data_IF_255244707396
#
_entry.id   IF_255244707396
#
_cell.length_a   1.000
_cell.length_b   1.000
_cell.length_c   1.000
_cell.angle_alpha   90.00
_cell.angle_beta   90.00
_cell.angle_gamma   90.00
#
_symmetry.space_group_name_H-M   'P 1'
#
loop_
_entity.id
_entity.type
_entity.pdbx_description
1 polymer ?
#
# COMPACT_ATOMS: atom_id res chain seq x y z
N UNK A 1 -22.39 29.96 79.43
CA UNK A 1 -23.50 29.59 78.48
C UNK A 1 -23.10 29.81 77.59
N UNK A 2 -22.14 28.36 77.12
CA UNK A 2 -21.59 28.39 75.45
C UNK A 2 -22.43 27.29 74.64
N UNK A 3 -22.65 27.52 73.44
CA UNK A 3 -23.45 27.07 72.82
C UNK A 3 -22.55 26.94 71.97
N UNK A 4 -22.28 25.36 71.49
CA UNK A 4 -21.26 25.01 70.40
C UNK A 4 -22.47 24.83 69.30
N UNK A 5 -22.20 24.82 67.88
CA UNK A 5 -22.67 24.90 66.86
C UNK A 5 -22.03 23.87 65.90
N UNK A 6 -22.33 22.32 66.28
CA UNK A 6 -21.84 21.24 65.34
C UNK A 6 -22.06 22.04 63.80
N UNK A 7 -21.21 21.84 63.05
CA UNK A 7 -21.25 22.08 61.59
C UNK A 7 -21.39 20.78 60.48
N UNK A 8 -22.05 19.98 60.25
CA UNK A 8 -22.11 18.76 59.87
C UNK A 8 -21.42 18.98 58.20
N UNK A 9 -20.31 18.70 58.15
CA UNK A 9 -19.82 18.93 56.56
C UNK A 9 -20.33 16.98 56.16
N UNK A 10 -20.89 17.69 55.63
CA UNK A 10 -21.49 16.46 54.13
C UNK A 10 -20.42 16.63 52.96
N UNK A 11 -19.56 15.58 53.50
CA UNK A 11 -18.13 15.26 52.09
C UNK A 11 -19.32 14.34 50.82
N UNK A 12 -19.43 14.67 49.96
CA UNK A 12 -20.21 13.94 48.64
C UNK A 12 -18.77 13.52 48.16
N UNK A 13 -18.33 12.06 48.28
CA UNK A 13 -17.84 11.07 47.61
C UNK A 13 -18.24 11.26 46.60
N UNK A 14 -17.99 11.92 45.32
CA UNK A 14 -18.17 11.76 43.95
C UNK A 14 -17.46 10.31 43.06
N UNK A 15 -17.86 8.94 43.59
CA UNK A 15 -17.15 8.24 42.98
C UNK A 15 -17.14 8.37 41.53
N UNK A 16 -16.08 9.15 41.07
CA UNK A 16 -16.40 8.88 39.26
C UNK A 16 -15.51 7.49 39.25
N UNK A 17 -16.87 6.04 38.74
CA UNK A 17 -16.65 5.05 38.58
C UNK A 17 -16.06 5.39 36.76
N UNK A 18 -15.05 5.50 36.57
CA UNK A 18 -14.38 4.84 35.24
C UNK A 18 -14.07 3.59 35.03
N UNK A 19 -15.51 3.33 34.06
CA UNK A 19 -15.72 2.02 33.56
C UNK A 19 -14.58 1.81 33.00
N UNK A 20 -13.63 0.81 33.05
CA UNK A 20 -12.56 0.50 32.38
C UNK A 20 -13.46 -0.46 31.74
N UNK A 21 -13.61 0.26 30.18
CA UNK A 21 -14.08 -1.14 29.43
C UNK A 21 -13.38 -1.79 28.57
N UNK A 22 -13.36 -2.65 29.44
CA UNK A 22 -12.23 -4.04 29.24
C UNK A 22 -12.74 -4.51 27.52
N UNK A 23 -11.95 -4.83 27.29
CA UNK A 23 -12.24 -4.98 25.35
C UNK A 23 -12.49 -6.89 25.40
N UNK A 24 -13.83 -6.63 24.73
CA UNK A 24 -14.40 -8.59 24.59
C UNK A 24 -13.99 -9.38 24.38
N UNK A 25 -12.96 -8.94 22.83
CA UNK A 25 -11.81 -9.45 22.68
C UNK A 25 -10.64 -9.00 22.85
N UNK A 26 -9.48 -9.42 23.50
CA UNK A 26 -8.27 -9.10 23.39
C UNK A 26 -7.16 -9.79 23.59
N UNK A 27 -5.68 -10.22 22.75
CA UNK A 27 -4.73 -10.72 22.30
C UNK A 27 -3.58 -9.82 22.16
N UNK A 28 -2.91 -9.68 23.08
CA UNK A 28 -1.48 -8.53 23.93
C UNK A 28 -0.49 -9.71 23.65
N UNK A 29 -0.43 -10.71 23.50
CA UNK A 29 1.01 -11.66 22.86
C UNK A 29 1.39 -11.52 24.30
N UNK A 30 1.64 -11.38 25.62
CA UNK A 30 1.91 -11.08 26.69
C UNK A 30 2.26 -12.28 27.34
N UNK A 31 1.73 -13.90 27.02
CA UNK A 31 1.98 -14.93 27.63
C UNK A 31 2.54 -16.31 26.86
N UNK A 32 3.19 -15.70 25.64
CA UNK A 32 4.02 -16.47 24.76
C UNK A 32 3.10 -17.26 24.21
N UNK A 33 1.56 -17.22 23.99
CA UNK A 33 1.38 -18.00 22.69
C UNK A 33 0.43 -17.31 22.08
N UNK A 34 0.90 -18.16 20.72
CA UNK A 34 -0.19 -17.46 19.34
C UNK A 34 -1.64 -18.86 19.46
N UNK A 35 -1.63 -19.35 20.36
CA UNK A 35 -2.62 -20.37 20.50
C UNK A 35 -4.21 -19.80 19.69
N UNK A 36 -4.74 -20.59 18.79
CA UNK A 36 -5.57 -20.00 18.38
C UNK A 36 -5.91 -18.70 16.91
N UNK A 37 -4.77 -18.20 16.57
CA UNK A 37 -4.19 -17.72 15.31
C UNK A 37 -3.77 -18.94 14.32
N UNK A 38 -4.39 -18.81 13.24
CA UNK A 38 -4.32 -19.25 11.97
C UNK A 38 -3.67 -18.34 11.11
N UNK A 39 -2.72 -19.00 10.51
CA UNK A 39 -1.53 -17.92 9.75
C UNK A 39 -1.86 -18.78 8.66
N UNK A 40 -2.00 -18.38 7.22
CA UNK A 40 -1.31 -18.76 5.90
C UNK A 40 -1.21 -17.53 4.35
N UNK A 41 -1.15 -18.15 3.59
CA UNK A 41 -0.43 -17.31 2.23
C UNK A 41 -1.33 -17.60 0.90
N UNK A 42 -1.55 -16.90 0.58
CA UNK A 42 -2.51 -16.83 -0.78
C UNK A 42 -2.04 -17.41 -1.81
N UNK A 43 -1.77 -17.93 -3.38
CA UNK A 43 -1.16 -18.16 -4.17
C UNK A 43 0.01 -17.33 -4.24
N UNK A 44 1.28 -18.39 -5.04
CA UNK A 44 2.63 -17.77 -4.73
C UNK A 44 3.32 -18.67 -4.01
N UNK A 45 4.82 -17.92 -4.25
CA UNK A 45 5.79 -19.04 -3.54
C UNK A 45 6.42 -17.80 -1.99
N UNK A 46 5.15 -17.44 -2.00
CA UNK A 46 5.59 -16.89 -0.11
C UNK A 46 5.74 -18.07 0.60
N UNK A 47 6.28 -17.82 1.56
CA UNK A 47 6.20 -18.33 3.13
C UNK A 47 6.55 -17.73 4.12
N UNK A 48 5.47 -18.11 5.17
CA UNK A 48 5.05 -16.97 6.43
C UNK A 48 5.52 -17.87 7.37
N UNK A 49 5.41 -17.57 8.51
CA UNK A 49 5.51 -18.15 9.87
C UNK A 49 4.74 -16.69 10.93
N UNK A 50 4.20 -17.15 11.85
CA UNK A 50 4.20 -16.09 12.70
C UNK A 50 4.97 -16.89 14.27
N UNK A 51 5.26 -15.75 15.10
CA UNK A 51 6.67 -15.81 16.00
C UNK A 51 5.94 -15.48 17.06
N UNK A 52 6.09 -16.06 18.24
CA UNK A 52 5.80 -15.34 19.59
C UNK A 52 6.87 -14.78 20.29
N UNK A 53 7.18 -13.25 20.29
CA UNK A 53 8.21 -12.96 21.13
C UNK A 53 7.59 -12.13 22.33
N UNK A 54 8.40 -11.18 23.06
CA UNK A 54 8.47 -11.08 24.22
C UNK A 54 7.69 -9.77 24.50
N UNK A 55 6.05 -10.48 24.81
CA UNK A 55 5.29 -9.20 24.70
C UNK A 55 4.68 -8.62 23.39
N UNK A 56 4.77 -9.58 22.74
CA UNK A 56 4.33 -9.39 21.03
C UNK A 56 4.30 -10.96 19.85
N UNK A 57 3.75 -10.40 18.99
CA UNK A 57 3.96 -11.75 17.92
C UNK A 57 4.87 -10.94 16.41
N UNK A 58 5.11 -11.69 16.05
CA UNK A 58 5.73 -11.14 14.24
C UNK A 58 5.20 -12.30 13.33
N UNK A 59 4.64 -11.72 12.69
CA UNK A 59 4.41 -12.03 11.28
C UNK A 59 5.84 -11.98 10.26
N UNK A 60 6.47 -12.83 10.13
CA UNK A 60 7.73 -13.17 9.06
C UNK A 60 7.23 -13.69 7.49
N UNK A 61 8.13 -13.12 6.89
CA UNK A 61 7.51 -13.08 5.69
C UNK A 61 8.58 -13.26 4.39
N UNK A 62 8.82 -14.12 3.62
CA UNK A 62 9.92 -14.84 2.66
C UNK A 62 9.54 -14.58 1.18
N UNK A 63 9.61 -13.70 0.99
CA UNK A 63 9.14 -13.36 -0.60
C UNK A 63 10.32 -13.88 -1.59
N UNK A 64 11.01 -13.98 -1.27
CA UNK A 64 12.47 -13.98 -2.22
C UNK A 64 12.27 -14.77 -3.06
N UNK A 65 11.84 -15.74 -3.40
CA UNK A 65 11.40 -16.61 -4.84
C UNK A 65 9.93 -16.09 -4.89
N UNK A 66 8.98 -15.69 -4.50
CA UNK A 66 7.80 -15.51 -5.28
C UNK A 66 8.47 -14.10 -6.52
N UNK A 67 7.09 -14.44 -7.73
CA UNK A 67 7.73 -13.67 -8.85
C UNK A 67 5.97 -13.29 -9.36
N UNK A 68 5.33 -13.92 -9.17
CA UNK A 68 4.11 -13.94 -9.08
C UNK A 68 2.88 -12.61 -8.51
N UNK A 69 1.58 -12.63 -9.19
CA UNK A 69 1.40 -11.55 -8.39
C UNK A 69 0.21 -11.02 -7.25
N UNK A 70 0.26 -10.10 -7.14
CA UNK A 70 -0.28 -9.80 -5.01
C UNK A 70 -0.47 -11.23 -4.61
N UNK A 71 0.22 -11.46 -3.91
CA UNK A 71 -0.17 -12.02 -2.99
C UNK A 71 -0.88 -11.48 -1.27
N UNK A 72 -0.56 -12.61 -0.87
CA UNK A 72 -1.25 -12.25 1.00
C UNK A 72 -1.01 -12.92 1.77
N UNK A 73 -0.53 -12.28 2.90
CA UNK A 73 0.03 -13.32 4.11
C UNK A 73 -1.04 -13.04 4.90
N UNK A 74 -1.69 -13.42 5.62
CA UNK A 74 -2.70 -13.90 6.56
C UNK A 74 -2.54 -13.92 8.10
N UNK A 75 -3.02 -13.94 8.95
CA UNK A 75 -3.29 -14.32 10.82
C UNK A 75 -4.73 -14.21 10.43
N UNK A 76 -5.37 -14.83 11.24
CA UNK A 76 -6.52 -15.04 11.43
C UNK A 76 -7.31 -15.79 12.52
N UNK A 77 -8.24 -15.01 13.30
CA UNK A 77 -8.90 -15.53 14.82
C UNK A 77 -10.18 -15.48 14.82
N UNK A 78 -10.75 -17.13 15.51
CA UNK A 78 -11.79 -17.30 15.52
C UNK A 78 -12.30 -16.05 17.05
N UNK A 79 -13.68 -15.16 16.70
CA UNK A 79 -13.63 -14.49 18.20
C UNK A 79 -14.80 -14.27 18.27
N UNK A 80 -15.95 -15.86 17.60
CA UNK A 80 -17.29 -15.33 17.81
C UNK A 80 -17.57 -15.50 19.64
N UNK A 81 -17.09 -16.61 19.85
CA UNK A 81 -16.96 -17.08 21.66
C UNK A 81 -16.59 -16.29 22.55
N UNK A 82 -16.16 -14.65 21.99
CA UNK A 82 -16.00 -13.23 23.00
C UNK A 82 -17.22 -12.26 22.76
N UNK A 83 -18.41 -12.61 21.97
CA UNK A 83 -19.10 -11.63 20.93
C UNK A 83 -20.35 -11.88 21.34
N UNK A 84 -21.52 -11.20 21.67
CA UNK A 84 -23.02 -11.36 21.78
C UNK A 84 -23.26 -10.85 20.58
N UNK A 85 -23.27 -11.88 19.68
CA UNK A 85 -24.60 -11.81 18.57
C UNK A 85 -25.10 -11.35 17.94
N UNK A 86 -26.28 -11.32 19.05
CA UNK A 86 -27.85 -10.84 19.44
C UNK A 86 -27.76 -9.20 19.07
N UNK A 87 -26.76 -8.45 19.15
CA UNK A 87 -26.64 -7.12 19.50
C UNK A 87 -26.37 -6.64 18.12
N UNK A 88 -25.53 -7.28 16.80
CA UNK A 88 -25.90 -6.86 15.54
C UNK A 88 -27.07 -7.23 14.78
N UNK A 89 -28.32 -7.44 15.68
CA UNK A 89 -29.82 -7.18 15.02
C UNK A 89 -30.15 -6.14 15.26
N UNK A 90 -29.23 -5.16 16.24
CA UNK A 90 -29.38 -3.57 16.06
C UNK A 90 -28.68 -2.84 14.80
N UNK A 91 -28.32 -2.24 14.13
CA UNK A 91 -27.74 -1.66 12.96
C UNK A 91 -27.08 -0.67 13.72
N UNK A 92 -27.42 0.11 14.90
CA UNK A 92 -26.34 1.20 15.82
C UNK A 92 -25.12 0.30 16.23
N UNK A 93 -24.93 -1.22 16.48
CA UNK A 93 -23.98 -2.01 16.89
C UNK A 93 -23.45 -2.40 15.44
N UNK A 94 -22.05 -2.06 15.93
CA UNK A 94 -21.40 -2.92 14.84
C UNK A 94 -19.71 -2.87 15.57
N UNK A 95 -18.93 -3.73 14.60
CA UNK A 95 -17.74 -4.61 15.35
C UNK A 95 -16.83 -3.44 14.77
N UNK A 96 -16.04 -3.25 16.01
CA UNK A 96 -15.05 -2.16 15.76
C UNK A 96 -13.80 -3.12 16.43
N UNK A 97 -12.75 -3.25 15.19
CA UNK A 97 -11.17 -3.56 15.61
C UNK A 97 -10.14 -2.97 15.52
N UNK A 98 -9.10 -3.15 16.02
CA UNK A 98 -8.30 -2.28 16.19
C UNK A 98 -6.80 -3.38 16.51
N UNK A 99 -5.61 -2.74 15.85
CA UNK A 99 -3.96 -4.05 16.11
C UNK A 99 -3.23 -2.41 15.97
N UNK A 100 -2.30 -2.94 17.12
CA UNK A 100 -0.76 -1.92 16.95
C UNK A 100 0.01 -2.85 16.28
N UNK A 101 0.49 -1.93 15.43
CA UNK A 101 1.75 -2.67 14.63
C UNK A 101 3.21 -2.10 14.27
N UNK A 102 4.00 -2.66 13.92
CA UNK A 102 5.42 -2.07 13.35
C UNK A 102 5.68 -2.73 11.80
N UNK A 103 6.21 -1.67 11.40
CA UNK A 103 6.58 -2.86 10.31
C UNK A 103 8.19 -2.32 10.10
N UNK A 104 9.02 -3.40 9.46
CA UNK A 104 10.46 -3.05 9.11
C UNK A 104 10.91 -3.36 7.71
N UNK A 105 11.95 -3.25 7.71
CA UNK A 105 12.74 -2.84 5.93
C UNK A 105 11.68 -2.31 4.87
N UNK A 106 10.57 -1.62 5.05
CA UNK A 106 9.95 -0.63 4.16
C UNK A 106 8.75 -0.57 4.58
N UNK A 107 8.14 0.32 4.04
CA UNK A 107 6.49 0.97 4.15
C UNK A 107 6.03 -0.50 3.42
N UNK A 108 4.80 -0.93 4.35
CA UNK A 108 3.72 -2.21 4.24
C UNK A 108 1.90 -1.32 3.91
N UNK A 109 1.35 -2.19 2.93
CA UNK A 109 0.11 -2.49 3.31
C UNK A 109 -0.40 -3.25 4.21
N UNK A 110 -1.18 -3.01 4.79
CA UNK A 110 -1.70 -3.94 6.09
C UNK A 110 -3.38 -3.69 5.51
N UNK A 111 -4.03 -4.71 6.22
CA UNK A 111 -5.73 -4.58 5.71
C UNK A 111 -6.32 -5.60 6.64
N UNK A 112 -6.78 -4.70 7.50
CA UNK A 112 -7.96 -4.88 8.67
C UNK A 112 -8.81 -5.89 8.03
N UNK A 113 -9.48 -6.67 8.58
CA UNK A 113 -10.57 -7.69 7.83
C UNK A 113 -11.15 -8.11 9.00
N UNK A 114 -12.61 -8.23 8.71
CA UNK A 114 -13.73 -8.63 9.52
C UNK A 114 -14.94 -9.59 8.57
N UNK A 115 -14.69 -10.90 9.24
CA UNK A 115 -15.60 -11.33 8.54
C UNK A 115 -16.75 -12.33 9.47
N UNK A 116 -17.92 -12.60 8.46
CA UNK A 116 -18.38 -13.66 8.58
C UNK A 116 -18.36 -15.03 7.82
N UNK A 117 -19.32 -15.74 8.16
CA UNK A 117 -19.03 -16.89 7.61
C UNK A 117 -19.94 -17.65 8.29
N UNK A 118 -21.44 -18.08 7.19
CA UNK A 118 -22.52 -18.63 7.25
C UNK A 118 -22.19 -20.01 6.39
N UNK A 119 -23.41 -21.03 6.56
CA UNK A 119 -23.40 -21.90 5.63
C UNK A 119 -23.38 -21.91 4.10
N UNK A 120 -23.96 -20.60 4.11
CA UNK A 120 -24.11 -20.81 2.62
C UNK A 120 -23.71 -19.15 2.52
N UNK A 121 -23.26 -18.21 3.10
CA UNK A 121 -22.46 -17.08 2.88
C UNK A 121 -21.47 -16.47 3.44
N UNK A 122 -21.02 -15.23 2.82
CA UNK A 122 -19.58 -14.92 3.18
C UNK A 122 -19.56 -13.50 2.99
N UNK A 123 -19.30 -12.81 4.01
CA UNK A 123 -19.34 -11.58 3.76
C UNK A 123 -17.87 -10.65 4.47
N UNK A 124 -17.52 -9.72 3.87
CA UNK A 124 -16.04 -9.05 4.73
C UNK A 124 -16.16 -7.76 4.92
N UNK A 125 -15.69 -7.23 5.39
CA UNK A 125 -15.65 -5.82 5.75
C UNK A 125 -14.25 -5.31 5.84
N UNK A 126 -13.43 -4.57 5.10
CA UNK A 126 -12.08 -4.47 4.74
C UNK A 126 -11.89 -2.63 5.27
N UNK A 127 -10.48 -2.42 5.35
CA UNK A 127 -10.15 -0.96 5.54
C UNK A 127 -8.42 -0.97 4.89
N UNK A 128 -7.92 -0.58 4.40
CA UNK A 128 -6.54 -0.52 3.78
C UNK A 128 -5.78 0.13 4.58
N UNK A 129 -4.67 0.32 5.20
CA UNK A 129 -3.51 1.19 5.85
C UNK A 129 -1.88 0.95 5.48
N UNK A 130 -1.43 2.35 4.88
CA UNK A 130 -0.32 1.82 4.63
C UNK A 130 0.76 2.76 5.69
N UNK A 131 1.35 1.61 5.78
CA UNK A 131 2.60 1.36 7.48
C UNK A 131 3.99 2.54 7.04
N UNK A 132 4.17 3.29 7.18
CA UNK A 132 5.57 4.10 6.94
C UNK A 132 6.82 3.19 7.70
N UNK A 133 8.02 3.07 6.78
CA UNK A 133 9.12 2.42 7.27
C UNK A 133 9.46 2.87 8.61
N UNK A 134 8.90 3.52 9.71
CA UNK A 134 9.45 4.01 10.56
C UNK A 134 10.07 3.47 11.94
N UNK A 135 9.69 2.02 11.20
CA UNK A 135 10.08 1.14 12.89
C UNK A 135 9.46 1.59 14.45
N UNK A 136 8.58 2.84 13.85
CA UNK A 136 7.81 3.11 15.32
C UNK A 136 6.21 2.29 15.46
N UNK A 137 5.54 2.18 16.45
CA UNK A 137 4.41 1.43 16.66
C UNK A 137 2.99 2.59 15.97
N UNK A 138 2.62 1.66 15.47
CA UNK A 138 0.92 2.25 14.48
C UNK A 138 0.07 1.68 15.56
N UNK A 139 -1.03 2.32 15.77
CA UNK A 139 -2.45 1.93 16.21
C UNK A 139 -3.77 2.61 14.55
N UNK A 140 -3.75 0.87 14.11
CA UNK A 140 -4.93 1.22 12.93
C UNK A 140 -5.87 0.26 14.18
N UNK A 141 -7.47 0.87 13.37
CA UNK A 141 -8.67 0.62 14.01
C UNK A 141 -9.60 0.65 12.23
N UNK A 142 -9.97 0.01 12.53
CA UNK A 142 -11.70 -0.07 11.52
C UNK A 142 -13.06 -0.09 12.13
N UNK A 143 -14.26 0.34 12.06
CA UNK A 143 -15.40 -0.18 12.85
C UNK A 143 -16.52 -0.66 11.57
N UNK A 144 -16.94 -1.45 11.25
CA UNK A 144 -17.70 -2.38 10.23
C UNK A 144 -18.53 -1.50 10.20
N UNK A 145 -19.49 -1.20 8.86
CA UNK A 145 -20.27 -0.94 8.00
C UNK A 145 -21.85 -1.16 7.30
N UNK A 146 -22.78 -1.59 8.32
CA UNK A 146 -23.78 -2.33 8.04
C UNK A 146 -23.25 -4.26 7.98
N UNK A 147 -22.39 -3.83 9.63
CA UNK A 147 -22.39 -5.63 9.77
C UNK A 147 -22.82 -6.69 9.68
N UNK A 148 -23.04 -7.52 8.68
CA UNK A 148 -24.15 -8.35 8.35
C UNK A 148 -23.52 -9.79 9.13
N UNK A 149 -24.17 -9.79 10.02
CA UNK A 149 -23.98 -10.59 11.32
C UNK A 149 -25.01 -11.14 12.17
N UNK A 150 -25.63 -12.43 12.66
CA UNK A 150 -26.90 -13.09 12.88
C UNK A 150 -26.07 -14.03 14.09
N UNK A 151 -27.03 -14.28 14.52
CA UNK A 151 -26.23 -15.86 15.37
C UNK A 151 -26.35 -17.22 15.46
N UNK A 152 -25.85 -17.53 15.42
CA UNK A 152 -24.76 -18.98 14.63
C UNK A 152 -24.03 -18.74 13.56
N UNK A 153 -23.52 -17.49 13.19
CA UNK A 153 -22.42 -17.32 12.46
C UNK A 153 -20.79 -17.57 13.22
N UNK A 154 -19.92 -17.87 12.56
CA UNK A 154 -18.42 -17.74 12.78
C UNK A 154 -18.24 -16.20 12.64
N UNK A 155 -17.34 -15.56 13.33
CA UNK A 155 -16.77 -14.59 13.10
C UNK A 155 -15.61 -14.26 13.55
N UNK A 156 -14.65 -14.03 12.05
CA UNK A 156 -13.18 -13.79 12.34
C UNK A 156 -12.80 -12.61 12.40
N UNK A 157 -11.20 -11.91 12.76
CA UNK A 157 -10.81 -11.18 12.96
C UNK A 157 -9.31 -11.36 11.79
N UNK A 158 -8.98 -10.47 11.24
CA UNK A 158 -7.85 -10.79 9.74
C UNK A 158 -6.95 -9.31 10.26
N UNK A 159 -5.25 -9.54 10.29
CA UNK A 159 -4.49 -8.73 9.30
C UNK A 159 -4.04 -9.48 8.41
N UNK A 160 -4.57 -8.50 7.32
CA UNK A 160 -3.36 -9.13 5.97
C UNK A 160 -2.14 -8.31 5.57
N UNK A 161 -1.18 -8.80 5.42
CA UNK A 161 -0.05 -7.97 5.02
C UNK A 161 0.10 -8.11 3.47
N UNK A 162 0.12 -7.39 2.76
CA UNK A 162 -0.02 -7.45 1.10
C UNK A 162 0.70 -6.40 0.38
N UNK A 163 1.47 -6.34 -0.66
CA UNK A 163 1.86 -5.41 -1.53
C UNK A 163 3.90 -5.43 -1.23
N UNK A 164 4.62 -6.49 -1.34
CA UNK A 164 6.10 -7.01 -1.04
C UNK A 164 6.50 -7.00 -2.35
N UNK A 165 8.18 -6.53 -1.85
CA UNK A 165 9.46 -6.68 -2.74
C UNK A 165 9.76 -8.39 -2.45
N UNK A 166 10.39 -8.87 -3.35
CA UNK A 166 11.63 -9.87 -3.32
C UNK A 166 12.29 -9.35 -2.10
N UNK A 167 12.07 -10.25 -1.09
CA UNK A 167 12.44 -10.00 0.32
C UNK A 167 11.93 -10.62 1.49
N UNK A 168 12.94 -10.52 2.44
CA UNK A 168 12.80 -10.78 3.94
C UNK A 168 12.07 -9.59 4.92
N UNK A 169 10.98 -9.90 5.58
CA UNK A 169 10.63 -9.18 6.24
C UNK A 169 9.96 -9.11 7.37
N UNK A 170 9.21 -8.22 8.40
CA UNK A 170 8.50 -8.86 9.67
C UNK A 170 7.33 -7.52 10.00
N UNK A 171 6.59 -8.13 10.36
CA UNK A 171 5.24 -6.90 11.08
C UNK A 171 5.55 -7.92 12.24
N UNK A 172 5.11 -6.93 13.49
CA UNK A 172 5.46 -6.95 14.85
C UNK A 172 4.20 -6.67 14.94
N UNK A 173 3.02 -7.57 15.87
CA UNK A 173 1.87 -7.03 16.34
C UNK A 173 1.50 -7.15 18.07
N UNK A 174 1.74 -5.96 18.64
CA UNK A 174 1.98 -5.61 19.96
C UNK A 174 0.01 -6.52 20.77
N UNK A 175 -0.65 -5.96 19.95
CA UNK A 175 -1.98 -6.35 20.44
C UNK A 175 -2.75 -6.57 19.43
N UNK A 176 -4.05 -7.08 19.08
CA UNK A 176 -4.95 -7.34 18.37
C UNK A 176 -6.57 -7.37 19.41
N UNK A 177 -7.51 -6.13 19.07
CA UNK A 177 -8.76 -6.21 19.88
C UNK A 177 -9.99 -6.18 18.87
N UNK A 178 -11.13 -6.56 19.82
CA UNK A 178 -12.84 -6.63 18.82
C UNK A 178 -13.65 -6.25 19.98
N UNK A 179 -14.36 -5.28 19.53
CA UNK A 179 -15.54 -4.19 20.52
C UNK A 179 -16.54 -4.52 19.67
N UNK A 180 -17.85 -4.83 20.24
CA UNK A 180 -19.15 -4.62 19.39
C UNK A 180 -19.28 -3.31 20.25
N UNK A 181 -19.36 -2.05 19.57
CA UNK A 181 -19.56 -0.78 19.47
C UNK A 181 -20.85 -0.16 19.57
N UNK A 182 -21.41 0.70 19.80
CA UNK A 182 -22.76 1.12 19.74
C UNK A 182 -22.47 2.68 18.62
N UNK A 183 -22.07 2.76 17.78
CA UNK A 183 -21.73 4.00 16.58
C UNK A 183 -22.09 5.62 17.22
N UNK A 184 -23.38 5.27 17.78
CA UNK A 184 -23.78 6.14 18.23
C UNK A 184 -23.30 7.21 19.31
N UNK A 185 -22.79 6.32 20.44
CA UNK A 185 -21.89 6.68 21.63
C UNK A 185 -20.78 6.35 21.88
N UNK A 186 -20.25 5.56 20.78
CA UNK A 186 -18.68 5.24 21.15
C UNK A 186 -17.37 6.30 20.11
N UNK A 187 -18.24 7.09 19.70
CA UNK A 187 -17.70 8.09 19.24
C UNK A 187 -16.39 7.54 18.02
N UNK A 188 -15.51 8.14 17.47
CA UNK A 188 -14.56 7.92 16.26
C UNK A 188 -13.79 6.76 16.47
N UNK A 189 -13.31 6.08 15.34
CA UNK A 189 -11.84 4.96 16.26
C UNK A 189 -10.95 5.75 16.48
N UNK A 190 -10.21 5.11 17.62
CA UNK A 190 -8.82 5.68 17.93
C UNK A 190 -7.93 5.56 17.23
N UNK A 191 -7.76 4.73 16.51
CA UNK A 191 -6.53 4.44 15.38
C UNK A 191 -5.99 5.50 14.67
N UNK A 192 -4.50 5.49 14.56
CA UNK A 192 -4.12 6.57 13.82
C UNK A 192 -4.53 6.26 12.33
N UNK A 193 -4.63 7.94 11.52
CA UNK A 193 -4.89 8.00 10.85
C UNK A 193 -3.64 7.68 9.61
N UNK A 194 -3.25 6.35 9.46
CA UNK A 194 -2.47 6.08 8.51
C UNK A 194 -3.08 6.03 6.91
N UNK A 195 -2.18 6.99 5.96
CA UNK A 195 -2.67 7.38 5.02
C UNK A 195 -2.51 5.89 3.99
N UNK A 196 -3.91 6.06 3.28
CA UNK A 196 -3.97 4.76 2.09
C UNK A 196 -2.43 4.67 0.97
N UNK A 197 -1.61 5.71 0.91
CA UNK A 197 -0.54 5.15 0.40
C UNK A 197 0.99 5.61 0.95
N UNK A 198 1.75 5.31 0.79
CA UNK A 198 2.80 5.83 1.79
C UNK A 198 2.38 7.07 1.66
N UNK A 199 3.18 8.16 2.69
CA UNK A 199 3.70 9.72 3.41
C UNK A 199 4.58 9.76 2.16
N UNK A 200 4.41 10.80 1.19
CA UNK A 200 4.75 11.48 0.04
C UNK A 200 6.18 12.45 0.69
N UNK A 201 7.71 11.77 0.75
CA UNK A 201 8.67 12.78 1.34
C UNK A 201 8.38 14.07 0.78
N UNK A 202 8.91 15.15 1.22
CA UNK A 202 9.15 16.17 0.99
C UNK A 202 10.49 16.19 -0.25
N UNK A 203 10.12 16.65 -1.75
CA UNK A 203 11.74 16.72 -2.53
C UNK A 203 12.56 17.16 -1.88
N UNK A 204 12.57 18.87 -1.26
CA UNK A 204 13.96 18.95 -0.51
C UNK A 204 14.45 18.48 0.49
N UNK A 205 14.41 17.19 0.91
CA UNK A 205 15.34 16.66 1.98
C UNK A 205 15.83 15.67 1.29
N UNK A 206 15.57 15.65 0.01
CA UNK A 206 16.59 14.60 -0.68
C UNK A 206 17.62 15.38 -1.25
N UNK A 207 19.02 14.58 -0.95
CA UNK A 207 19.68 14.99 -1.42
C UNK A 207 20.92 14.52 -2.97
N UNK A 208 20.13 14.06 -3.29
CA UNK A 208 19.94 13.29 -4.95
C UNK A 208 19.06 13.52 -5.73
N UNK A 209 18.90 14.26 -6.82
CA UNK A 209 18.27 14.75 -7.85
C UNK A 209 18.78 13.94 -9.21
N UNK A 210 18.26 13.36 -9.78
CA UNK A 210 18.75 12.59 -11.33
C UNK A 210 17.77 12.27 -12.32
N UNK A 211 17.82 13.48 -13.39
CA UNK A 211 17.12 13.20 -14.35
C UNK A 211 17.01 11.51 -14.94
N UNK A 212 15.77 11.57 -15.69
CA UNK A 212 16.41 10.05 -16.24
C UNK A 212 17.54 9.77 -17.47
N UNK A 213 18.06 8.84 -17.37
CA UNK A 213 18.91 8.79 -18.57
C UNK A 213 18.58 8.16 -19.87
N UNK A 214 17.65 7.11 -19.81
CA UNK A 214 16.60 6.77 -20.54
C UNK A 214 15.54 6.55 -20.40
N UNK A 215 14.36 6.80 -21.70
CA UNK A 215 13.19 6.59 -21.37
C UNK A 215 12.66 6.48 -22.65
N UNK A 216 11.45 5.71 -22.72
CA UNK A 216 10.74 5.00 -23.97
C UNK A 216 9.40 4.71 -23.52
N UNK A 217 8.67 4.67 -24.55
CA UNK A 217 7.64 4.04 -24.43
C UNK A 217 7.30 2.10 -25.38
N UNK A 218 7.05 1.19 -24.81
CA UNK A 218 6.93 0.19 -25.22
C UNK A 218 5.14 -0.17 -25.43
N UNK A 219 4.71 -0.92 -26.69
CA UNK A 219 3.53 -1.15 -27.13
C UNK A 219 3.15 -2.49 -27.96
N UNK A 220 2.28 -3.59 -26.87
CA UNK A 220 1.89 -4.63 -27.13
C UNK A 220 1.51 -4.74 -28.98
N UNK A 221 0.66 -3.73 -29.05
CA UNK A 221 0.02 -3.94 -30.73
C UNK A 221 1.20 -3.69 -31.63
N UNK A 222 2.51 -3.13 -31.33
CA UNK A 222 3.52 -3.02 -32.61
C UNK A 222 4.33 -3.31 -31.40
N UNK A 223 4.73 -4.50 -31.66
CA UNK A 223 5.80 -5.08 -30.37
C UNK A 223 7.56 -5.39 -31.31
N UNK A 224 7.49 -4.73 -32.33
CA UNK A 224 9.00 -4.78 -32.75
C UNK A 224 9.33 -3.08 -32.85
N UNK A 225 8.20 -1.87 -32.81
CA UNK A 225 8.30 -0.75 -33.17
C UNK A 225 9.04 -0.02 -31.37
N UNK A 226 10.11 0.90 -32.25
CA UNK A 226 10.41 1.68 -31.42
C UNK A 226 9.73 2.85 -31.56
N UNK A 227 9.33 3.66 -29.59
CA UNK A 227 8.26 4.94 -30.31
C UNK A 227 8.93 5.58 -29.17
N UNK A 228 10.96 6.04 -28.87
CA UNK A 228 11.31 7.17 -28.82
C UNK A 228 10.78 8.30 -29.22
N UNK A 229 10.37 8.58 -30.19
CA UNK A 229 10.01 9.64 -30.95
C UNK A 229 8.67 9.73 -30.44
N UNK A 230 7.46 8.82 -29.71
CA UNK A 230 6.51 9.56 -29.84
C UNK A 230 6.29 10.61 -29.74
N UNK A 231 5.50 11.77 -29.82
CA UNK A 231 4.95 13.01 -29.74
C UNK A 231 3.69 12.95 -30.37
N UNK A 232 3.54 14.65 -29.33
CA UNK A 232 1.89 15.50 -29.70
C UNK A 232 2.18 16.75 -30.34
N UNK A 233 1.75 17.04 -31.82
CA UNK A 233 2.16 18.57 -31.80
C UNK A 233 0.81 19.20 -31.21
N UNK A 234 1.70 20.92 -31.22
CA UNK A 234 1.54 21.94 -30.23
C UNK A 234 1.61 22.70 -30.92
N UNK A 235 1.26 24.50 -30.78
CA UNK A 235 1.30 25.44 -31.41
C UNK A 235 2.35 25.69 -31.43
N UNK A 236 3.03 25.88 -30.53
CA UNK A 236 4.81 26.19 -29.94
C UNK A 236 5.50 24.86 -30.44
N UNK A 237 5.57 23.54 -31.09
CA UNK A 237 5.82 22.76 -31.51
C UNK A 237 5.64 21.23 -30.85
N UNK A 238 6.69 20.69 -31.30
CA UNK A 238 6.04 19.13 -30.95
C UNK A 238 6.99 18.72 -29.45
N UNK A 239 6.01 18.14 -28.66
CA UNK A 239 5.71 17.32 -27.09
C UNK A 239 5.90 16.36 -27.67
N UNK A 240 7.21 15.34 -26.99
CA UNK A 240 7.68 14.33 -26.55
C UNK A 240 7.13 13.58 -25.53
N UNK A 241 6.16 12.40 -25.22
CA UNK A 241 5.08 12.20 -24.16
C UNK A 241 5.46 10.56 -24.08
N UNK A 242 5.00 10.62 -22.62
CA UNK A 242 5.16 8.98 -22.23
C UNK A 242 3.68 8.54 -22.31
N UNK A 243 3.01 7.87 -22.52
CA UNK A 243 1.60 7.55 -22.99
C UNK A 243 1.39 6.00 -22.13
N UNK A 244 0.88 6.21 -21.26
CA UNK A 244 0.37 4.85 -20.21
C UNK A 244 -0.99 4.59 -20.40
N UNK A 245 -1.43 3.66 -21.22
CA UNK A 245 -2.34 3.34 -21.35
C UNK A 245 -2.39 1.51 -21.52
N UNK A 246 -3.60 0.75 -22.00
CA UNK A 246 -3.70 -0.91 -21.71
C UNK A 246 -2.88 -1.58 -22.84
N UNK A 247 -2.43 -0.28 -23.87
CA UNK A 247 -1.22 -0.88 -24.90
C UNK A 247 -0.26 -0.72 -25.02
N UNK A 248 0.16 0.39 -24.11
CA UNK A 248 1.57 1.23 -24.11
C UNK A 248 1.91 1.45 -22.57
N UNK A 249 3.40 1.19 -22.44
CA UNK A 249 3.58 1.19 -21.19
C UNK A 249 5.07 2.21 -21.32
N UNK A 250 5.48 3.07 -20.24
CA UNK A 250 6.76 3.46 -20.23
C UNK A 250 7.69 2.86 -18.83
N UNK A 251 8.59 3.16 -19.56
CA UNK A 251 9.83 2.47 -19.15
C UNK A 251 11.25 3.60 -19.11
N UNK A 252 11.88 3.59 -17.76
CA UNK A 252 12.85 4.43 -17.20
C UNK A 252 13.78 3.41 -16.82
N UNK A 253 14.90 4.22 -17.17
CA UNK A 253 16.24 3.67 -16.44
C UNK A 253 16.78 4.92 -16.22
N UNK A 254 17.76 5.21 -15.32
CA UNK A 254 19.00 5.79 -14.53
C UNK A 254 20.27 5.71 -14.42
N UNK A 255 21.58 6.30 -15.10
CA UNK A 255 22.67 5.51 -14.91
C UNK A 255 23.47 5.80 -13.33
N UNK A 256 23.40 5.11 -12.77
CA UNK A 256 23.51 4.76 -10.97
C UNK A 256 24.45 4.49 -10.75
N UNK A 257 25.58 4.23 -11.90
CA UNK A 257 26.98 3.74 -11.40
C UNK A 257 27.84 4.20 -10.39
N UNK A 258 27.61 5.46 -10.01
CA UNK A 258 28.72 6.08 -9.37
C UNK A 258 27.63 6.10 -7.58
N UNK A 259 26.45 5.35 -7.64
CA UNK A 259 26.12 5.10 -6.33
C UNK A 259 26.37 3.54 -5.93
N UNK A 260 26.71 3.12 -6.95
CA UNK A 260 26.88 1.68 -6.67
C UNK A 260 27.29 0.65 -5.35
N UNK A 261 26.66 0.09 -4.78
CA UNK A 261 27.27 -0.05 -3.43
C UNK A 261 27.09 0.72 -2.07
N UNK A 262 26.39 1.78 -2.62
CA UNK A 262 26.12 2.61 -1.61
C UNK A 262 24.87 2.28 -0.91
N UNK A 263 24.31 2.13 0.38
CA UNK A 263 23.47 2.07 1.38
C UNK A 263 22.25 3.64 1.07
N UNK A 264 20.99 3.14 0.66
CA UNK A 264 20.15 3.98 0.81
C UNK A 264 19.18 4.04 1.91
N UNK A 265 19.27 5.88 2.17
CA UNK A 265 18.79 6.11 3.27
C UNK A 265 17.47 6.79 2.84
N UNK A 266 16.70 5.64 3.68
CA UNK A 266 14.66 5.66 3.45
C UNK A 266 14.52 5.56 1.98
N UNK A 267 12.78 6.07 2.18
CA UNK A 267 12.90 5.60 0.29
C UNK A 267 13.08 6.33 -0.52
N UNK A 268 12.41 6.25 -1.67
CA UNK A 268 13.05 7.60 -2.64
C UNK A 268 12.14 7.67 -2.75
N UNK A 269 11.34 8.93 -4.46
CA UNK A 269 10.27 9.63 -4.88
C UNK A 269 11.18 9.37 -6.62
N UNK A 270 9.77 8.97 -7.55
CA UNK A 270 10.04 9.12 -8.86
C UNK A 270 9.18 9.99 -8.83
N UNK A 271 9.33 11.60 -9.62
CA UNK A 271 9.01 12.60 -10.13
C UNK A 271 8.62 12.68 -11.95
N UNK A 272 7.32 13.24 -12.09
CA UNK A 272 6.48 12.48 -13.55
C UNK A 272 5.85 13.68 -13.58
N UNK A 273 6.13 14.59 -14.60
CA UNK A 273 5.38 15.71 -14.92
C UNK A 273 4.23 15.68 -15.88
N UNK A 274 2.50 15.66 -15.50
CA UNK A 274 1.52 15.57 -16.13
C UNK A 274 1.44 16.29 -17.65
N UNK A 275 1.36 15.55 -18.45
CA UNK A 275 0.98 16.42 -20.06
C UNK A 275 -0.55 16.23 -19.86
N UNK A 276 -1.00 14.90 -20.08
CA UNK A 276 -2.32 14.90 -19.97
C UNK A 276 -2.54 13.42 -18.95
N UNK A 277 -4.03 13.32 -18.93
CA UNK A 277 -4.72 12.48 -18.20
C UNK A 277 -6.37 12.27 -18.05
N UNK A 278 -7.28 11.13 -18.44
CA UNK A 278 -8.30 10.65 -18.93
C UNK A 278 -8.18 9.41 -17.99
N UNK A 279 -9.54 9.93 -17.25
CA UNK A 279 -9.66 8.50 -16.27
C UNK A 279 -10.96 7.78 -17.06
N UNK A 280 -11.52 6.72 -16.41
CA UNK A 280 -13.15 6.30 -16.77
C UNK A 280 -13.33 5.15 -18.00
N UNK A 281 -12.88 5.95 -18.90
CA UNK A 281 -13.17 5.52 -20.37
C UNK A 281 -14.82 5.05 -20.43
N UNK A 282 -14.86 3.99 -21.10
CA UNK A 282 -16.24 3.61 -21.69
C UNK A 282 -17.21 2.57 -20.80
N UNK A 283 -16.80 2.79 -19.80
CA UNK A 283 -16.86 1.84 -18.95
C UNK A 283 -18.77 2.16 -18.06
N UNK A 284 -18.62 3.71 -18.33
CA UNK A 284 -19.79 3.95 -17.84
C UNK A 284 -21.12 3.65 -18.57
N UNK A 285 -20.69 3.39 -20.28
CA UNK A 285 -21.27 2.44 -21.03
C UNK A 285 -21.17 1.28 -20.89
N UNK A 286 -20.76 0.65 -20.66
CA UNK A 286 -20.19 -0.71 -20.79
C UNK A 286 -21.45 -0.94 -18.98
N UNK A 287 -20.58 -0.85 -18.32
CA UNK A 287 -21.51 -1.20 -16.92
C UNK A 287 -22.18 -0.30 -16.29
N UNK A 288 -22.76 1.31 -16.59
CA UNK A 288 -23.04 2.21 -15.76
C UNK A 288 -22.71 2.50 -14.27
N UNK A 289 -21.50 2.20 -14.38
CA UNK A 289 -20.43 2.76 -13.60
C UNK A 289 -19.41 3.38 -13.70
N UNK A 290 -19.21 4.81 -13.36
CA UNK A 290 -17.79 4.76 -13.42
C UNK A 290 -16.99 4.18 -12.38
N UNK A 291 -15.64 4.06 -12.94
CA UNK A 291 -14.78 3.35 -12.45
C UNK A 291 -13.32 3.66 -12.26
N UNK A 292 -13.52 4.81 -12.84
CA UNK A 292 -12.19 5.65 -12.63
C UNK A 292 -11.68 6.54 -11.67
N UNK A 293 -12.60 6.20 -10.59
CA UNK A 293 -11.85 6.89 -9.55
C UNK A 293 -11.13 5.90 -8.55
N UNK A 294 -12.20 4.41 -8.78
CA UNK A 294 -11.06 3.06 -8.30
C UNK A 294 -10.55 2.40 -9.05
N UNK A 295 -10.16 2.56 -10.91
CA UNK A 295 -8.45 2.11 -11.39
C UNK A 295 -8.28 3.29 -12.47
N UNK A 296 -8.72 4.14 -12.05
CA UNK A 296 -7.98 5.34 -13.16
C UNK A 296 -6.39 5.77 -11.90
N UNK A 297 -5.51 4.41 -11.61
CA UNK A 297 -4.54 4.88 -11.45
C UNK A 297 -3.41 4.60 -12.28
N UNK A 298 -2.04 4.62 -11.84
CA UNK A 298 -0.92 4.14 -12.56
C UNK A 298 -0.27 2.73 -11.40
N UNK A 299 0.56 2.07 -11.80
CA UNK A 299 1.52 0.85 -11.29
C UNK A 299 2.46 1.14 -11.82
N UNK A 300 3.66 1.02 -10.64
CA UNK A 300 4.53 1.13 -10.66
C UNK A 300 5.81 -0.04 -10.55
N UNK A 301 6.21 -0.73 -11.53
CA UNK A 301 7.21 -2.12 -11.31
C UNK A 301 8.44 -1.84 -11.29
N UNK A 302 9.23 -2.87 -11.15
CA UNK A 302 10.50 -3.27 -11.22
C UNK A 302 10.68 -3.98 -12.43
N UNK A 303 11.69 -3.74 -13.13
CA UNK A 303 12.07 -4.45 -14.56
C UNK A 303 13.59 -5.39 -13.95
N UNK A 304 13.45 -6.69 -13.85
CA UNK A 304 14.11 -7.56 -13.09
C UNK A 304 14.82 -8.39 -14.33
N UNK A 305 14.09 -8.81 -15.54
CA UNK A 305 14.33 -9.90 -16.37
C UNK A 305 15.24 -8.80 -18.02
N UNK A 306 15.67 -9.67 -18.43
CA UNK A 306 16.54 -9.46 -19.72
C UNK A 306 17.04 -8.27 -19.75
N UNK A 307 17.36 -7.54 -21.18
CA UNK A 307 18.34 -6.84 -21.69
C UNK A 307 18.59 -5.38 -20.09
N UNK A 308 19.45 -5.22 -19.70
CA UNK A 308 19.52 -4.54 -18.29
C UNK A 308 19.91 -3.36 -18.66
N UNK A 309 20.76 -3.12 -20.22
CA UNK A 309 21.27 -1.86 -20.74
C UNK A 309 20.40 -1.66 -21.95
N UNK A 310 19.04 -1.24 -21.64
CA UNK A 310 18.35 -1.73 -23.10
C UNK A 310 18.35 0.13 -23.36
N UNK A 311 18.69 0.55 -24.91
CA UNK A 311 19.01 1.43 -25.36
C UNK A 311 17.19 2.39 -25.67
N UNK A 312 17.41 3.81 -25.19
CA UNK A 312 15.65 3.95 -25.66
C UNK A 312 15.47 4.24 -27.31
N UNK A 313 16.42 4.56 -28.03
CA UNK A 313 16.46 4.60 -29.32
C UNK A 313 16.35 3.02 -30.14
N UNK A 314 16.53 1.97 -29.73
CA UNK A 314 16.34 1.19 -29.82
C UNK A 314 15.23 0.01 -29.86
N UNK A 315 14.93 0.16 -28.04
CA UNK A 315 13.93 -0.84 -27.01
C UNK A 315 12.47 -0.83 -28.13
N UNK A 316 12.16 -2.26 -27.91
CA UNK A 316 10.93 -2.70 -27.96
C UNK A 316 9.68 -3.19 -26.94
N UNK A 317 8.60 -3.20 -27.38
CA UNK A 317 8.41 -4.44 -26.21
C UNK A 317 8.68 -5.71 -26.67
N UNK A 318 9.03 -6.38 -27.55
CA UNK A 318 9.03 -7.26 -27.69
C UNK A 318 11.23 -7.81 -27.33
N UNK A 319 11.80 -6.49 -26.83
CA UNK A 319 12.84 -6.67 -26.31
C UNK A 319 12.96 -7.51 -24.41
N UNK A 320 11.60 -7.25 -23.92
CA UNK A 320 11.25 -7.83 -22.92
C UNK A 320 10.35 -8.91 -23.08
N UNK A 321 9.72 -9.00 -24.05
CA UNK A 321 7.99 -10.03 -23.90
C UNK A 321 8.01 -11.14 -24.73
N UNK A 322 9.33 -11.36 -25.97
CA UNK A 322 9.33 -12.24 -26.46
C UNK A 322 9.71 -13.43 -25.81
N UNK A 323 8.90 -14.23 -26.04
CA UNK A 323 9.20 -15.79 -25.01
C UNK A 323 9.25 -15.94 -23.93
N UNK A 324 8.89 -14.34 -23.60
CA UNK A 324 8.77 -14.49 -21.85
C UNK A 324 7.28 -13.92 -21.33
N UNK A 325 7.09 -14.90 -19.95
CA UNK A 325 5.52 -13.98 -19.61
C UNK A 325 5.93 -13.03 -18.41
N UNK A 326 4.91 -11.97 -18.13
CA UNK A 326 5.77 -11.31 -17.85
C UNK A 326 5.91 -11.31 -15.91
N UNK A 327 6.04 -12.05 -15.29
CA UNK A 327 7.04 -12.17 -13.91
C UNK A 327 8.03 -12.41 -13.66
N UNK A 328 8.57 -12.74 -15.05
CA UNK A 328 9.91 -13.11 -15.38
C UNK A 328 10.77 -11.54 -15.24
N UNK A 329 9.96 -10.73 -16.25
CA UNK A 329 11.25 -9.21 -16.85
C UNK A 329 10.06 -8.54 -15.57
N UNK A 330 9.27 -8.32 -14.94
CA UNK A 330 8.51 -7.60 -14.51
C UNK A 330 8.16 -7.83 -12.53
N UNK A 331 8.74 -7.37 -11.80
CA UNK A 331 8.16 -7.47 -10.42
C UNK A 331 7.41 -6.70 -10.19
N UNK A 332 5.89 -7.54 -10.14
CA UNK A 332 4.57 -7.31 -10.10
C UNK A 332 4.45 -6.87 -8.54
N UNK A 333 5.42 -7.26 -7.51
CA UNK A 333 4.78 -7.36 -5.78
C UNK A 333 5.54 -5.93 -5.69
N UNK A 334 5.72 -4.90 -6.00
CA UNK A 334 6.62 -3.84 -5.98
C UNK A 334 5.72 -2.89 -6.15
N UNK A 335 4.49 -2.83 -5.89
CA UNK A 335 3.46 -1.52 -6.84
C UNK A 335 3.12 -0.44 -5.86
N UNK A 336 3.62 0.29 -6.27
CA UNK A 336 2.66 1.99 -5.68
C UNK A 336 1.84 1.86 -6.84
N UNK A 337 0.48 1.96 -6.14
CA UNK A 337 -0.77 2.53 -6.84
C UNK A 337 -1.01 4.08 -6.99
N UNK A 338 -0.32 4.83 -7.69
CA UNK A 338 -0.29 6.31 -7.70
C UNK A 338 -1.85 7.18 -8.26
N UNK A 339 -2.15 7.71 -7.77
CA UNK A 339 -3.44 8.69 -7.94
C UNK A 339 -2.72 9.54 -8.74
N UNK A 340 -2.56 10.52 -9.87
CA UNK A 340 -1.85 11.06 -10.68
C UNK A 340 -3.20 12.94 -10.64
N UNK A 341 -2.23 13.76 -10.21
CA UNK A 341 -3.07 15.23 -10.52
C UNK A 341 -3.19 15.30 -12.54
N UNK A 342 -4.57 15.35 -12.43
CA UNK A 342 -5.11 15.94 -13.91
C UNK A 342 -4.42 16.94 -14.53
N UNK A 343 -3.68 17.97 -13.94
CA UNK A 343 -3.63 19.62 -14.25
C UNK A 343 -2.19 19.36 -15.00
N UNK A 344 -2.37 19.64 -16.19
CA UNK A 344 -1.12 19.56 -17.25
C UNK A 344 -0.08 20.74 -16.69
N UNK A 345 1.19 19.87 -16.69
CA UNK A 345 2.18 20.68 -16.20
C UNK A 345 2.55 20.67 -14.93
N UNK A 346 1.67 19.40 -13.58
CA UNK A 346 1.62 19.57 -12.57
C UNK A 346 2.68 18.04 -12.43
N UNK A 347 3.52 18.44 -11.46
CA UNK A 347 4.32 17.24 -10.70
C UNK A 347 3.68 15.94 -9.65
N UNK A 348 3.85 15.21 -10.27
CA UNK A 348 3.65 14.21 -9.84
C UNK A 348 4.58 13.30 -8.71
N UNK A 349 4.44 12.84 -7.37
CA UNK A 349 5.55 12.10 -6.85
C UNK A 349 5.03 10.69 -6.13
N UNK A 350 5.89 9.97 -6.60
CA UNK A 350 5.48 8.55 -6.66
C UNK A 350 6.51 8.06 -5.83
N UNK A 351 6.08 7.44 -4.12
CA UNK A 351 7.34 6.75 -2.87
C UNK A 351 8.07 5.94 -4.04
N UNK A 352 9.31 5.11 -3.75
CA UNK A 352 9.98 4.24 -4.14
C UNK A 352 10.52 3.46 -2.87
N UNK A 353 10.04 2.29 -2.52
CA UNK A 353 10.42 2.04 -1.06
C UNK A 353 11.70 1.98 -1.09
N UNK A 354 12.39 1.95 0.03
CA UNK A 354 13.94 1.74 0.29
C UNK A 354 14.45 0.15 -0.21
N UNK A 355 13.54 -1.28 -0.32
CA UNK A 355 14.56 -2.37 -1.05
C UNK A 355 14.48 -1.65 -2.30
N UNK A 356 13.35 -1.27 -2.86
CA UNK A 356 13.27 -1.15 -4.52
C UNK A 356 14.62 0.05 -4.87
N UNK A 357 14.78 1.07 -4.76
CA UNK A 357 15.93 1.87 -4.68
C UNK A 357 17.00 1.54 -4.26
N UNK A 358 17.11 0.63 -3.39
CA UNK A 358 18.64 -0.17 -3.31
C UNK A 358 18.72 -0.66 -3.99
N UNK A 359 17.27 -2.19 -4.62
CA UNK A 359 18.12 -3.43 -5.67
C UNK A 359 18.32 -2.34 -6.90
N UNK A 360 17.79 -1.23 -7.47
CA UNK A 360 17.95 -0.09 -8.00
C UNK A 360 19.53 0.24 -8.35
N UNK A 361 20.20 0.84 -7.16
CA UNK A 361 21.29 1.59 -6.78
C UNK A 361 22.71 0.24 -7.41
N UNK A 362 22.26 -1.09 -6.69
CA UNK A 362 23.03 -2.46 -6.88
C UNK A 362 23.12 -2.64 -8.16
N UNK A 363 21.83 -2.27 -8.99
CA UNK A 363 22.05 -2.80 -10.63
C UNK A 363 21.45 -4.34 -10.86
N UNK A 364 20.56 -4.94 -9.43
CA UNK A 364 19.55 -5.79 -9.39
C UNK A 364 17.95 -4.89 -9.96
N UNK A 365 18.00 -4.28 -10.57
CA UNK A 365 16.56 -3.47 -10.65
C UNK A 365 17.17 -2.98 -12.14
N UNK A 366 16.99 -3.48 -13.41
CA UNK A 366 17.13 -2.84 -14.54
C UNK A 366 16.31 -1.58 -15.27
N UNK A 367 15.54 -0.67 -13.98
CA UNK A 367 14.75 0.00 -14.19
C UNK A 367 13.35 -0.07 -13.86
N UNK A 368 12.32 0.88 -13.88
CA UNK A 368 11.10 1.15 -13.60
C UNK A 368 9.90 0.87 -14.61
N UNK A 369 9.27 0.63 -14.72
CA UNK A 369 7.70 0.31 -15.89
C UNK A 369 6.83 0.81 -14.94
N UNK A 370 5.99 1.92 -15.92
CA UNK A 370 4.79 2.41 -15.59
C UNK A 370 3.72 1.28 -16.29
N UNK A 371 2.82 1.04 -15.58
CA UNK A 371 1.62 0.59 -16.51
C UNK A 371 0.05 1.27 -16.34
N UNK A 372 -0.75 1.21 -16.68
CA UNK A 372 -2.17 1.61 -15.90
C UNK A 372 -2.81 0.47 -14.72
N UNK A 373 -3.39 1.00 -14.09
CA UNK A 373 -4.30 0.06 -13.02
C UNK A 373 -5.92 0.40 -13.83
N UNK A 374 -6.20 -0.21 -14.59
CA UNK A 374 -8.21 -0.09 -14.90
C UNK A 374 -7.88 0.66 -15.96
N UNK A 375 -8.72 1.81 -15.95
CA UNK A 375 -9.22 2.24 -16.52
C UNK A 375 -8.52 4.22 -17.08
N UNK A 376 -7.09 4.08 -17.04
CA UNK A 376 -6.66 5.10 -17.42
C UNK A 376 -5.71 5.38 -18.52
N UNK A 377 -5.48 6.39 -19.44
CA UNK A 377 -4.81 7.11 -20.19
C UNK A 377 -3.93 8.22 -19.60
N UNK A 378 -3.02 7.93 -19.15
CA UNK A 378 -2.31 8.89 -19.19
C UNK A 378 -0.93 9.13 -19.58
N UNK A 379 -0.39 10.74 -19.83
CA UNK A 379 0.47 10.91 -20.62
C UNK A 379 1.60 12.09 -19.75
N UNK A 380 2.98 11.59 -19.80
CA UNK A 380 3.69 12.72 -19.13
C UNK A 380 4.68 12.49 -20.16
N UNK A 381 5.68 14.33 -19.51
CA UNK A 381 6.39 14.80 -20.53
C UNK A 381 7.70 13.94 -20.50
N UNK A 382 8.41 13.34 -21.83
CA UNK A 382 9.36 12.57 -21.53
C UNK A 382 10.98 13.39 -21.56
N UNK A 383 11.91 13.14 -21.24
CA UNK A 383 13.72 13.60 -21.17
C UNK A 383 13.79 14.50 -22.26
N UNK A 384 13.38 14.01 -23.43
CA UNK A 384 13.68 15.02 -24.62
C UNK A 384 13.07 16.14 -25.08
N UNK A 385 11.95 16.58 -23.65
CA UNK A 385 11.39 18.38 -23.90
C UNK A 385 13.08 18.72 -23.61
N UNK A 386 12.76 20.19 -24.21
CA UNK A 386 13.92 21.07 -24.11
C UNK A 386 14.11 21.84 -22.83
N UNK A 387 13.06 21.63 -21.61
CA UNK A 387 13.24 22.18 -20.23
C UNK A 387 13.40 21.03 -19.35
N UNK A 388 14.53 21.01 -19.06
CA UNK A 388 14.67 19.59 -17.79
C UNK A 388 13.99 19.60 -16.69
N UNK A 389 13.22 21.09 -16.80
CA UNK A 389 12.16 21.04 -15.81
C UNK A 389 10.96 19.90 -15.29
N UNK A 390 10.57 19.49 -16.49
CA UNK A 390 9.53 18.32 -17.06
C UNK A 390 9.90 17.19 -16.76
N UNK A 391 11.29 16.84 -17.18
CA UNK A 391 11.60 15.37 -17.36
C UNK A 391 11.46 14.30 -16.12
N UNK A 392 11.18 13.19 -16.26
CA UNK A 392 11.34 12.41 -15.23
C UNK A 392 12.20 12.39 -14.22
N UNK A 393 12.43 12.29 -12.55
CA UNK A 393 13.38 12.23 -11.91
C UNK A 393 13.58 11.39 -10.60
N UNK A 394 14.38 10.53 -10.62
CA UNK A 394 14.99 10.31 -9.04
C UNK A 394 15.59 10.94 -7.95
N UNK A 395 14.74 11.04 -7.27
CA UNK A 395 14.84 11.86 -6.08
C UNK A 395 14.97 10.88 -4.33
N UNK A 396 16.69 11.18 -4.39
CA UNK A 396 16.93 9.64 -3.00
C UNK A 396 18.25 10.29 -2.03
N UNK A 397 18.42 9.68 -0.88
CA UNK A 397 19.49 9.78 -0.19
C UNK A 397 20.08 8.16 0.11
N UNK A 398 21.43 8.80 0.23
CA UNK A 398 22.34 7.47 0.75
C UNK A 398 22.90 7.99 2.09
N UNK A 399 23.19 6.88 2.73
CA UNK A 399 24.27 6.90 3.79
C UNK A 399 25.69 6.87 3.16
N UNK A 400 26.77 7.87 3.32
CA UNK A 400 27.93 7.61 3.29
C UNK A 400 28.50 7.26 4.24
#
# INVERSE_FOLDING_TARGET
MFTIKKKLQIFFFILVASSVCYAQFLDNFDNQEIEGWFFFTGDGNVTMDLLQRDGYATIFIDGTKDRDNVYWTIIKRDVTAFLDLNKFEDPSFQLRVEAKVRVHNAPRRLNMMVNTQRTTNYHIDLMEFDIPDTTDWHVISMTTKKFDCVPGDTVYVQLCVTDYGLGKYYVDVDYYRADIVNINLAGPDKGELVPYHPPIPDVNTFSNHLDVTHDCLINSNFPNINFNDWHVKEKDGYKRILTVNADQWAIFRWDLGQYKNLKVDGAGLLELTTYSIAKGGNYVEAYGRDFGEEFGKIRVVEIIGEDPEWDQNKVTYNDFMKDNIYSDVFNTQMIYDAELSEEKGRKNFITISKPVLQRLLDGKTKGLLIRPLGAIDASFYASENLTSEVAPKLHFNVIK
#
